data_IF_020140951300
#
_entry.id   IF_020140951300
#
_cell.length_a   1.000
_cell.length_b   1.000
_cell.length_c   1.000
_cell.angle_alpha   90.00
_cell.angle_beta   90.00
_cell.angle_gamma   90.00
#
_symmetry.space_group_name_H-M   'P 1'
#
loop_
_entity.id
_entity.type
_entity.pdbx_description
1 polymer ?
#
# COMPACT_ATOMS: atom_id res chain seq x y z
N UNK A 1 6.20 -4.31 -26.07
CA UNK A 1 6.78 -3.61 -24.39
C UNK A 1 6.77 -4.66 -23.63
N UNK A 2 8.01 -5.05 -22.64
CA UNK A 2 7.71 -6.29 -21.92
C UNK A 2 7.39 -5.45 -20.15
N UNK A 3 6.23 -5.70 -20.00
CA UNK A 3 6.20 -5.86 -18.23
C UNK A 3 6.56 -6.67 -17.53
N UNK A 4 7.33 -6.14 -16.07
CA UNK A 4 7.80 -6.76 -14.95
C UNK A 4 6.73 -7.14 -13.86
N UNK A 5 6.48 -8.31 -13.30
CA UNK A 5 5.64 -8.17 -12.55
C UNK A 5 5.95 -9.77 -11.50
N UNK A 6 5.25 -9.56 -9.79
CA UNK A 6 5.71 -10.75 -9.21
C UNK A 6 4.47 -11.65 -9.60
N UNK A 7 4.80 -13.11 -9.21
CA UNK A 7 3.83 -14.00 -9.66
C UNK A 7 2.49 -14.08 -8.72
N UNK A 8 2.48 -13.34 -8.10
CA UNK A 8 0.80 -13.68 -7.03
C UNK A 8 -0.31 -13.17 -8.18
N UNK A 9 -1.60 -13.55 -7.09
CA UNK A 9 -2.37 -13.58 -8.34
C UNK A 9 -2.74 -11.89 -8.29
N UNK A 10 -2.68 -11.49 -7.12
CA UNK A 10 -2.64 -9.82 -6.71
C UNK A 10 -1.89 -9.21 -7.46
N UNK A 11 -0.25 -9.20 -7.51
CA UNK A 11 0.39 -8.30 -8.47
C UNK A 11 0.02 -9.10 -10.32
N UNK A 12 -0.55 -9.88 -10.19
CA UNK A 12 -0.91 -10.26 -12.04
C UNK A 12 -2.13 -9.57 -12.09
N UNK A 13 -3.14 -9.49 -11.31
CA UNK A 13 -4.29 -8.43 -11.66
C UNK A 13 -3.90 -7.52 -11.61
N UNK A 14 -3.20 -6.66 -10.72
CA UNK A 14 -2.51 -5.32 -10.85
C UNK A 14 -2.10 -4.56 -12.16
N UNK A 15 -1.01 -5.99 -12.43
CA UNK A 15 -0.54 -5.50 -14.39
C UNK A 15 -1.25 -5.79 -15.22
N UNK A 16 -2.39 -6.56 -15.38
CA UNK A 16 -3.33 -7.36 -16.74
C UNK A 16 -4.37 -6.05 -16.55
N UNK A 17 -4.24 -5.11 -15.35
CA UNK A 17 -5.62 -3.81 -15.44
C UNK A 17 -4.70 -3.12 -16.00
N UNK A 18 -3.31 -2.54 -15.70
CA UNK A 18 -1.95 -1.87 -16.34
C UNK A 18 -2.25 -2.07 -17.91
N UNK A 19 -1.70 -3.25 -18.11
CA UNK A 19 -1.78 -3.45 -19.69
C UNK A 19 -2.85 -3.29 -20.57
N UNK A 20 -3.88 -3.81 -20.03
CA UNK A 20 -5.45 -3.20 -20.24
C UNK A 20 -5.58 -2.06 -20.74
N UNK A 21 -5.32 -0.86 -19.85
CA UNK A 21 -5.45 0.59 -19.95
C UNK A 21 -4.28 1.10 -20.81
N UNK A 22 -3.20 0.51 -20.51
CA UNK A 22 -2.20 0.99 -21.84
C UNK A 22 -2.45 0.35 -22.73
N UNK A 23 -3.58 -0.51 -23.46
CA UNK A 23 -3.24 -1.36 -24.48
C UNK A 23 -4.81 -0.71 -25.48
N UNK A 24 -5.29 0.60 -24.64
CA UNK A 24 -6.54 0.80 -24.79
C UNK A 24 -6.24 2.18 -25.35
N UNK A 25 -4.88 2.90 -25.00
CA UNK A 25 -4.75 4.34 -25.83
C UNK A 25 -3.06 3.92 -26.63
N UNK A 26 -2.74 3.06 -26.58
CA UNK A 26 -1.70 2.28 -27.88
C UNK A 26 -2.13 1.29 -28.49
N UNK A 27 -1.22 1.22 -29.39
CA UNK A 27 -1.53 -0.51 -30.32
C UNK A 27 -0.37 -1.15 -30.03
N UNK A 28 0.41 -1.12 -29.24
CA UNK A 28 1.34 -1.59 -28.45
C UNK A 28 0.90 -3.08 -27.75
N UNK A 29 1.95 -4.19 -28.62
CA UNK A 29 1.66 -5.52 -27.45
C UNK A 29 2.49 -5.24 -26.25
N UNK A 30 1.80 -6.20 -25.08
CA UNK A 30 2.71 -6.07 -23.81
C UNK A 30 2.48 -6.94 -23.06
N UNK A 31 4.25 -7.78 -23.46
CA UNK A 31 4.38 -9.10 -22.77
C UNK A 31 4.28 -8.73 -21.73
N UNK A 32 4.09 -10.19 -20.70
CA UNK A 32 3.95 -10.04 -19.10
C UNK A 32 4.96 -10.81 -18.99
N UNK A 33 6.00 -10.71 -18.02
CA UNK A 33 7.18 -11.34 -17.49
C UNK A 33 6.97 -11.74 -16.20
N UNK A 34 6.96 -12.42 -15.38
CA UNK A 34 6.98 -13.01 -14.08
C UNK A 34 8.62 -12.89 -13.15
N UNK A 35 8.98 -12.00 -12.40
CA UNK A 35 10.10 -12.79 -12.13
C UNK A 35 9.70 -12.43 -10.45
N UNK A 36 10.18 -13.70 -10.40
CA UNK A 36 10.55 -14.22 -8.76
C UNK A 36 11.37 -13.08 -7.85
N UNK A 37 10.62 -12.92 -6.48
CA UNK A 37 11.11 -11.96 -5.94
C UNK A 37 12.14 -12.80 -4.63
N UNK A 38 13.05 -12.25 -3.91
CA UNK A 38 13.71 -13.03 -2.35
C UNK A 38 12.03 -13.16 -1.64
N UNK A 39 11.38 -12.06 -1.62
CA UNK A 39 10.17 -12.00 -0.85
C UNK A 39 8.85 -13.26 -0.95
N UNK A 40 8.61 -13.28 -2.09
CA UNK A 40 7.98 -14.57 -2.46
C UNK A 40 8.97 -15.95 -1.83
N UNK A 41 9.64 -16.02 -1.40
CA UNK A 41 10.46 -17.18 -1.14
C UNK A 41 10.48 -17.37 0.47
N UNK A 42 10.27 -16.28 0.93
CA UNK A 42 10.01 -16.24 2.84
C UNK A 42 8.83 -16.47 3.04
N UNK A 43 9.12 -18.17 3.79
CA UNK A 43 7.65 -17.98 4.33
C UNK A 43 7.69 -17.56 6.10
N UNK A 44 8.81 -17.39 6.40
CA UNK A 44 8.83 -17.59 7.85
C UNK A 44 8.64 -16.16 8.56
N UNK A 45 8.06 -16.34 9.47
CA UNK A 45 7.66 -15.20 10.29
C UNK A 45 8.92 -14.08 10.72
N UNK A 46 9.74 -14.14 10.59
CA UNK A 46 11.06 -13.12 10.65
C UNK A 46 11.20 -11.71 10.05
N UNK A 47 10.24 -11.51 9.43
CA UNK A 47 10.56 -10.34 8.08
C UNK A 47 10.22 -8.89 9.40
N UNK A 48 9.48 -9.15 10.74
CA UNK A 48 9.34 -7.84 11.24
C UNK A 48 10.80 -7.51 11.61
N UNK A 49 11.72 -7.97 11.43
CA UNK A 49 13.52 -7.77 12.20
C UNK A 49 14.11 -7.85 11.24
N UNK A 50 13.50 -8.09 9.51
CA UNK A 50 14.89 -8.13 8.64
C UNK A 50 14.48 -6.67 8.26
N UNK A 51 15.48 -5.47 7.15
CA UNK A 51 15.56 -4.48 6.73
C UNK A 51 14.93 -5.24 5.44
N UNK A 52 13.27 -4.55 5.54
CA UNK A 52 12.27 -4.81 4.63
C UNK A 52 12.83 -3.79 3.46
N UNK A 53 13.68 -3.11 3.30
CA UNK A 53 13.86 -2.22 2.09
C UNK A 53 13.64 -2.86 0.54
N UNK A 54 13.04 -2.90 -0.09
CA UNK A 54 13.28 -3.39 -1.55
C UNK A 54 12.90 -4.55 -1.28
N UNK A 55 13.09 -5.65 -0.74
CA UNK A 55 12.69 -7.27 -0.37
C UNK A 55 11.43 -7.62 -1.76
N UNK A 56 10.44 -6.96 -2.57
CA UNK A 56 9.69 -7.35 -2.96
C UNK A 56 9.91 -6.55 -4.31
N UNK A 57 10.98 -5.55 -4.59
CA UNK A 57 11.58 -4.61 -5.55
C UNK A 57 12.42 -4.74 -6.07
N UNK A 58 13.71 -5.17 -5.52
CA UNK A 58 14.88 -5.09 -6.13
C UNK A 58 15.15 -6.10 -7.40
N UNK A 59 14.20 -6.89 -7.43
CA UNK A 59 14.63 -8.05 -8.73
C UNK A 59 14.32 -7.34 -10.05
N UNK A 60 12.48 -6.43 -9.72
CA UNK A 60 12.47 -5.97 -10.63
C UNK A 60 12.75 -4.88 -10.90
N UNK A 61 13.29 -4.12 -10.10
CA UNK A 61 14.28 -2.91 -10.03
C UNK A 61 15.91 -3.14 -11.09
N UNK A 62 16.27 -4.35 -10.50
CA UNK A 62 17.31 -4.58 -11.68
C UNK A 62 16.85 -5.32 -12.41
N UNK A 63 15.85 -5.82 -13.02
CA UNK A 63 15.31 -6.28 -14.92
C UNK A 63 15.21 -4.71 -15.53
N UNK A 64 14.50 -3.73 -14.95
CA UNK A 64 14.37 -2.85 -15.27
C UNK A 64 15.81 -1.91 -15.78
N UNK A 65 16.98 -1.86 -14.68
CA UNK A 65 18.55 -1.33 -15.08
C UNK A 65 18.81 -2.38 -16.15
N UNK A 66 18.70 -3.87 -16.37
CA UNK A 66 19.54 -4.39 -17.18
C UNK A 66 18.44 -4.36 -18.54
N UNK A 67 17.12 -3.43 -18.45
CA UNK A 67 16.34 -3.74 -19.87
C UNK A 67 16.17 -4.92 -20.34
N UNK A 68 15.75 -5.58 -19.37
CA UNK A 68 15.09 -7.11 -19.53
C UNK A 68 13.43 -6.90 -19.90
N UNK A 69 13.35 -5.94 -18.74
CA UNK A 69 12.17 -5.14 -18.62
C UNK A 69 11.62 -3.80 -19.36
N UNK A 70 10.26 -2.93 -19.76
CA UNK A 70 10.42 -1.65 -19.80
C UNK A 70 9.77 -1.15 -18.96
N UNK A 71 8.67 -1.80 -18.32
CA UNK A 71 8.46 -1.16 -17.05
C UNK A 71 7.79 -2.13 -15.85
N UNK A 72 7.78 -2.07 -14.73
CA UNK A 72 7.05 -2.63 -13.57
C UNK A 72 5.83 -1.91 -12.62
N UNK A 73 4.94 -2.90 -12.51
CA UNK A 73 3.83 -2.75 -12.06
C UNK A 73 3.84 -2.98 -10.12
N UNK A 74 3.87 -1.71 -9.72
CA UNK A 74 4.01 -2.59 -7.89
C UNK A 74 2.58 -1.67 -7.01
N UNK A 75 2.10 -2.37 -5.93
CA UNK A 75 1.64 -1.84 -5.36
C UNK A 75 2.24 -0.49 -4.70
N UNK A 76 1.92 0.77 -4.58
CA UNK A 76 2.07 1.78 -4.53
C UNK A 76 3.02 1.67 -2.89
N UNK A 77 2.43 1.34 -1.95
CA UNK A 77 2.63 1.63 -0.33
C UNK A 77 4.07 0.31 -0.31
N UNK A 78 4.06 -0.33 -1.17
CA UNK A 78 5.28 -1.68 -1.21
C UNK A 78 6.22 -1.02 -1.64
N UNK A 79 6.31 0.22 -1.93
CA UNK A 79 7.49 0.88 -3.00
C UNK A 79 8.76 1.12 -1.64
N UNK A 80 9.77 1.19 -1.33
CA UNK A 80 10.93 1.75 -0.74
C UNK A 80 10.72 3.28 -0.31
N UNK A 81 11.03 4.06 0.43
CA UNK A 81 10.81 5.45 0.73
C UNK A 81 11.87 6.27 -0.84
N UNK A 82 13.12 5.01 -0.88
CA UNK A 82 13.63 5.71 -2.29
C UNK A 82 14.39 4.79 -3.11
N UNK A 83 13.74 5.28 -4.11
CA UNK A 83 14.42 4.48 -5.43
C UNK A 83 15.69 4.82 -5.92
N UNK A 84 15.88 3.73 -6.65
CA UNK A 84 17.21 3.77 -7.32
C UNK A 84 17.30 5.17 -8.44
N UNK A 85 18.53 5.63 -8.50
CA UNK A 85 18.63 6.78 -8.81
C UNK A 85 18.19 6.99 -10.53
N UNK A 86 18.58 5.22 -11.02
CA UNK A 86 18.25 5.64 -12.24
C UNK A 86 16.63 5.19 -12.61
N UNK A 87 15.97 4.96 -11.87
CA UNK A 87 14.18 4.45 -12.18
C UNK A 87 13.64 5.89 -11.82
N UNK A 88 12.52 5.72 -12.07
CA UNK A 88 11.43 6.83 -11.81
C UNK A 88 10.11 6.05 -11.75
N UNK A 89 8.64 6.63 -10.95
CA UNK A 89 7.63 6.59 -10.97
C UNK A 89 6.75 7.50 -12.50
N UNK A 90 6.88 6.62 -13.34
CA UNK A 90 6.43 7.35 -14.62
C UNK A 90 5.03 7.79 -14.55
N UNK A 91 4.05 6.85 -13.86
CA UNK A 91 2.65 7.04 -13.48
C UNK A 91 2.01 6.63 -12.39
N UNK A 92 0.68 6.97 -12.24
CA UNK A 92 0.25 6.69 -10.89
C UNK A 92 -1.10 6.75 -11.34
N UNK A 93 -1.78 5.50 -12.10
CA UNK A 93 -3.12 5.09 -12.27
C UNK A 93 -3.91 6.16 -11.00
N UNK A 94 -5.79 5.79 -11.86
CA UNK A 94 -6.33 6.34 -10.93
C UNK A 94 -6.57 5.28 -9.39
N UNK A 95 -6.23 5.93 -8.22
CA UNK A 95 -6.49 5.17 -6.94
C UNK A 95 -7.78 4.33 -6.88
N UNK A 96 -7.59 3.12 -6.50
CA UNK A 96 -8.85 2.24 -5.88
C UNK A 96 -9.08 2.48 -4.12
N UNK A 97 -10.29 2.54 -3.90
CA UNK A 97 -10.29 2.88 -2.38
C UNK A 97 -9.14 2.19 -1.46
N UNK A 98 -8.83 3.34 -0.66
CA UNK A 98 -7.34 3.21 0.11
C UNK A 98 -7.84 2.54 1.62
N UNK A 99 -9.16 2.21 1.98
CA UNK A 99 -9.52 1.89 3.36
C UNK A 99 -9.30 0.36 3.72
N UNK A 100 -9.28 0.72 4.86
CA UNK A 100 -9.15 -1.12 5.41
C UNK A 100 -10.33 -1.65 5.72
N UNK A 101 -10.39 -2.86 5.49
CA UNK A 101 -11.64 -3.58 5.92
C UNK A 101 -11.42 -4.82 6.75
N UNK A 102 -12.79 -4.97 7.19
CA UNK A 102 -12.50 -6.28 8.36
C UNK A 102 -13.17 -7.74 7.53
N UNK A 103 -12.36 -9.25 7.27
CA UNK A 103 -12.69 -10.00 6.93
C UNK A 103 -13.18 -10.74 8.00
N UNK A 104 -14.42 -11.42 8.80
CA UNK A 104 -15.08 -11.46 9.68
C UNK A 104 -16.18 -12.42 9.46
N UNK A 105 -16.37 -13.76 10.22
CA UNK A 105 -18.00 -14.11 10.50
C UNK A 105 -18.78 -13.24 11.01
N UNK A 106 -17.99 -12.24 12.37
CA UNK A 106 -19.05 -11.18 13.27
C UNK A 106 -18.50 -9.54 13.04
N UNK A 107 -19.30 -9.01 13.28
CA UNK A 107 -19.29 -7.72 13.04
C UNK A 107 -18.18 -7.00 13.93
N UNK A 108 -17.49 -5.81 13.50
CA UNK A 108 -16.41 -5.38 14.39
C UNK A 108 -16.60 -5.46 16.41
N UNK A 109 -17.89 -5.03 16.58
CA UNK A 109 -18.36 -4.72 18.13
C UNK A 109 -18.63 -5.99 18.68
N UNK A 110 -18.75 -7.09 18.18
CA UNK A 110 -18.73 -8.52 18.26
C UNK A 110 -17.37 -9.05 18.57
N UNK A 111 -16.39 -8.73 18.33
CA UNK A 111 -14.98 -9.06 18.36
C UNK A 111 -14.41 -8.01 19.90
N UNK A 112 -13.95 -9.35 20.54
CA UNK A 112 -13.11 -8.48 21.57
C UNK A 112 -11.94 -9.03 22.23
N UNK A 113 -11.47 -9.01 23.63
CA UNK A 113 -10.32 -9.43 23.82
C UNK A 113 -10.09 -11.12 23.77
N UNK A 114 -11.12 -11.88 23.05
CA UNK A 114 -10.84 -12.93 23.44
C UNK A 114 -10.90 -13.50 22.14
N UNK A 115 -11.18 -13.01 21.01
CA UNK A 115 -10.83 -12.61 19.65
C UNK A 115 -9.46 -12.87 18.99
N UNK A 116 -9.34 -14.31 18.29
CA UNK A 116 -8.22 -13.74 17.11
C UNK A 116 -7.92 -13.21 16.55
N UNK A 117 -7.49 -12.00 16.13
CA UNK A 117 -6.97 -11.69 15.11
C UNK A 117 -6.13 -11.80 14.37
N UNK A 118 -5.97 -12.13 12.92
CA UNK A 118 -5.00 -12.72 11.93
C UNK A 118 -4.37 -10.92 11.44
N UNK A 119 -2.67 -10.60 11.70
CA UNK A 119 -2.14 -9.59 11.39
C UNK A 119 -0.66 -9.68 11.70
N UNK A 120 0.24 -9.01 10.68
CA UNK A 120 1.35 -9.24 10.60
C UNK A 120 1.78 -7.49 10.55
N UNK A 121 0.73 -6.69 10.64
CA UNK A 121 1.28 -5.20 10.26
C UNK A 121 1.21 -4.42 11.83
N UNK A 122 2.56 -3.95 12.21
CA UNK A 122 2.65 -2.71 13.43
C UNK A 122 1.43 -2.01 13.18
N UNK A 123 1.19 -1.29 12.27
CA UNK A 123 -0.12 -0.27 12.21
C UNK A 123 -1.50 -0.61 12.47
N UNK A 124 -1.76 -1.91 11.59
CA UNK A 124 -3.21 -2.59 12.18
C UNK A 124 -3.52 -2.78 13.57
N UNK A 125 -2.29 -3.35 14.13
CA UNK A 125 -2.21 -3.86 15.79
C UNK A 125 -1.92 -2.81 16.41
N UNK A 126 -1.61 -1.41 16.52
CA UNK A 126 -1.83 -0.12 17.23
C UNK A 126 -3.20 0.29 17.09
N UNK A 127 -3.69 0.25 15.58
CA UNK A 127 -5.22 0.66 15.59
C UNK A 127 -6.05 -0.37 16.21
N UNK A 128 -6.06 -1.56 16.44
CA UNK A 128 -6.92 -2.28 17.06
C UNK A 128 -6.83 -2.22 18.60
N UNK A 129 -5.36 -1.88 19.07
CA UNK A 129 -5.08 -1.35 20.83
C UNK A 129 -6.03 0.09 20.78
N UNK A 130 -5.79 1.01 19.79
CA UNK A 130 -6.05 2.29 19.82
C UNK A 130 -8.04 2.43 20.52
N UNK A 131 -8.63 1.31 19.73
CA UNK A 131 -10.25 0.91 19.65
C UNK A 131 -10.65 0.05 20.83
N UNK A 132 -9.33 0.08 21.84
CA UNK A 132 -9.32 -0.61 23.05
C UNK A 132 -9.88 -2.69 22.43
N UNK A 133 -9.47 -3.50 21.54
CA UNK A 133 -10.20 -4.25 21.00
C UNK A 133 -9.48 -5.61 21.86
N UNK A 134 -8.35 -5.04 22.17
CA UNK A 134 -7.48 -6.15 23.17
C UNK A 134 -7.49 -7.73 22.15
N UNK A 135 -7.29 -7.91 21.30
CA UNK A 135 -7.48 -9.09 20.00
C UNK A 135 -6.31 -10.07 21.05
N UNK A 136 -6.11 -11.66 20.98
CA UNK A 136 -4.87 -12.09 20.70
C UNK A 136 -5.11 -12.09 19.28
N UNK A 137 -3.61 -11.40 19.09
CA UNK A 137 -2.97 -11.30 18.04
C UNK A 137 -2.46 -12.74 17.20
N UNK A 138 -2.45 -13.09 16.18
CA UNK A 138 -1.76 -14.26 15.62
C UNK A 138 -1.23 -13.57 14.47
N UNK A 139 -0.01 -13.59 14.10
CA UNK A 139 1.02 -13.43 12.79
C UNK A 139 0.45 -14.15 11.85
N UNK A 140 0.11 -13.23 10.54
CA UNK A 140 -0.57 -13.90 9.05
C UNK A 140 0.25 -13.38 8.24
N UNK A 141 0.34 -14.84 7.54
CA UNK A 141 0.62 -14.59 5.75
C UNK A 141 0.29 -15.14 4.79
N UNK A 142 0.68 -15.07 3.82
CA UNK A 142 0.03 -15.72 2.39
C UNK A 142 -0.76 -14.97 1.50
N UNK A 143 -1.14 -15.08 0.79
CA UNK A 143 -2.17 -14.19 -0.35
C UNK A 143 -4.12 -14.15 0.27
N UNK A 144 -4.50 -13.31 -0.44
CA UNK A 144 -5.70 -12.83 0.16
C UNK A 144 -6.30 -13.51 0.17
N UNK A 145 -6.78 -14.86 -0.39
CA UNK A 145 -7.58 -15.93 -0.53
C UNK A 145 -7.11 -16.70 0.39
N UNK A 146 -5.34 -17.38 0.77
CA UNK A 146 -5.33 -18.00 2.60
C UNK A 146 -5.52 -17.21 2.98
N UNK A 147 -5.58 -15.93 3.42
CA UNK A 147 -6.07 -15.21 4.96
C UNK A 147 -7.53 -15.06 5.08
N UNK A 148 -8.14 -15.12 3.91
CA UNK A 148 -9.95 -15.41 3.82
C UNK A 148 -9.84 -16.63 4.21
N UNK A 149 -9.45 -17.64 3.86
CA UNK A 149 -9.46 -18.95 4.44
C UNK A 149 -9.18 -19.10 6.05
N UNK A 150 -8.37 -18.38 6.47
CA UNK A 150 -7.96 -18.72 7.81
C UNK A 150 -8.96 -18.57 8.88
N UNK A 151 -10.22 -17.38 8.07
CA UNK A 151 -10.99 -17.05 8.83
C UNK A 151 -11.94 -17.97 8.89
N UNK A 152 -12.42 -18.37 7.42
CA UNK A 152 -13.53 -19.09 7.26
C UNK A 152 -13.26 -20.30 7.70
N UNK A 153 -12.40 -20.86 8.05
CA UNK A 153 -11.39 -21.97 8.77
C UNK A 153 -11.83 -22.50 9.72
N UNK A 154 -12.00 -21.35 10.60
CA UNK A 154 -11.78 -20.85 12.26
C UNK A 154 -10.73 -20.70 12.80
N UNK A 155 -9.52 -20.84 11.91
CA UNK A 155 -8.29 -20.47 12.61
C UNK A 155 -8.17 -19.19 13.20
N UNK A 156 -9.15 -18.02 12.56
CA UNK A 156 -8.95 -16.79 13.11
C UNK A 156 -10.42 -16.45 13.38
N UNK A 157 -10.83 -15.58 13.78
CA UNK A 157 -12.24 -15.12 14.47
C UNK A 157 -12.09 -13.58 12.91
N UNK A 158 -10.97 -13.27 13.00
CA UNK A 158 -10.93 -12.27 12.20
C UNK A 158 -9.98 -11.89 11.84
N UNK A 159 -9.69 -11.02 10.27
CA UNK A 159 -8.59 -10.73 9.94
C UNK A 159 -8.59 -8.86 8.96
N UNK A 160 -7.87 -8.13 8.93
CA UNK A 160 -7.41 -6.73 8.67
C UNK A 160 -6.81 -6.60 7.12
N UNK A 161 -7.24 -6.30 6.01
CA UNK A 161 -7.13 -6.22 4.73
C UNK A 161 -7.27 -4.77 4.05
N UNK A 162 -6.37 -4.92 3.08
CA UNK A 162 -6.38 -3.21 2.24
C UNK A 162 -7.83 -3.81 1.24
N UNK A 163 -8.67 -2.78 0.59
CA UNK A 163 -10.35 -3.32 0.29
C UNK A 163 -9.70 -3.01 -1.44
N UNK A 164 -8.87 -2.27 -1.71
CA UNK A 164 -8.37 -1.88 -3.35
C UNK A 164 -7.69 -3.63 -3.49
N UNK A 165 -7.28 -4.53 -2.53
CA UNK A 165 -6.71 -6.13 -3.08
C UNK A 165 -7.79 -6.75 -3.15
N UNK A 166 -9.13 -6.48 -2.25
CA UNK A 166 -10.45 -7.39 -2.89
C UNK A 166 -11.37 -7.00 -3.79
N UNK A 167 -11.64 -5.88 -4.19
CA UNK A 167 -11.16 -4.94 -5.62
C UNK A 167 -11.00 -5.53 -6.73
N UNK A 168 -9.41 -5.72 -6.50
CA UNK A 168 -8.80 -6.43 -7.94
C UNK A 168 -9.19 -7.83 -8.08
N UNK A 169 -9.16 -8.59 -7.25
CA UNK A 169 -9.29 -9.71 -6.70
C UNK A 169 -10.89 -10.21 -7.39
N UNK A 170 -11.91 -9.50 -7.57
CA UNK A 170 -13.33 -9.78 -7.19
C UNK A 170 -13.62 -10.55 -5.93
N UNK A 171 -13.37 -10.54 -5.02
CA UNK A 171 -13.48 -10.70 -3.42
C UNK A 171 -13.91 -9.76 -2.49
N UNK A 172 -14.80 -8.93 -3.14
CA UNK A 172 -15.53 -7.65 -1.92
C UNK A 172 -16.74 -8.86 -1.55
N UNK A 173 -17.15 -10.01 -1.81
CA UNK A 173 -18.08 -10.54 -0.92
C UNK A 173 -17.62 -10.94 0.34
N UNK A 174 -16.57 -11.06 0.47
CA UNK A 174 -16.10 -11.27 2.19
C UNK A 174 -15.64 -10.41 2.94
N UNK A 175 -16.31 -9.27 2.74
CA UNK A 175 -15.73 -8.05 3.13
C UNK A 175 -16.83 -7.75 3.94
N UNK A 176 -16.93 -7.75 5.45
CA UNK A 176 -17.50 -7.04 6.74
C UNK A 176 -17.83 -6.32 6.78
N UNK A 177 -16.82 -5.55 7.41
CA UNK A 177 -17.02 -3.56 7.09
C UNK A 177 -16.07 -3.38 6.56
N UNK A 178 -16.02 -2.20 6.16
CA UNK A 178 -15.20 -1.19 5.64
C UNK A 178 -14.82 0.05 6.16
N UNK A 179 -14.08 -0.01 6.94
CA UNK A 179 -13.50 1.30 8.28
C UNK A 179 -13.46 2.74 7.07
N UNK A 180 -14.26 3.76 8.09
CA UNK A 180 -13.99 5.08 7.67
C UNK A 180 -12.24 5.13 8.05
N UNK A 181 -11.96 6.46 6.88
CA UNK A 181 -10.73 6.21 6.92
C UNK A 181 -9.64 7.40 7.71
N UNK A 182 -10.24 7.91 9.08
CA UNK A 182 -10.14 7.92 9.87
C UNK A 182 -9.95 7.30 11.44
N UNK A 183 -11.14 6.67 10.61
CA UNK A 183 -10.88 5.06 12.16
C UNK A 183 -10.09 4.51 11.91
N UNK A 184 -9.55 3.64 10.97
CA UNK A 184 -8.44 3.12 10.69
C UNK A 184 -7.72 3.76 9.26
N UNK A 185 -6.81 4.65 9.84
CA UNK A 185 -6.00 4.87 8.90
C UNK A 185 -5.52 4.67 8.12
N UNK A 186 -5.27 4.36 6.98
CA UNK A 186 -4.60 3.43 5.84
C UNK A 186 -2.92 4.23 5.89
N UNK A 187 -2.20 2.80 5.23
CA UNK A 187 -1.04 2.82 5.18
C UNK A 187 -0.62 4.18 4.04
N UNK A 188 0.48 4.78 3.82
CA UNK A 188 0.54 5.94 2.77
C UNK A 188 0.82 5.46 1.37
N UNK A 189 0.17 5.34 0.88
CA UNK A 189 0.07 4.67 -0.68
C UNK A 189 -1.04 3.36 -1.12
N UNK A 190 -1.76 3.44 0.09
CA UNK A 190 -2.34 2.02 -0.22
C UNK A 190 -3.83 2.06 -0.69
N UNK A 191 -3.99 1.38 -2.04
CA UNK A 191 -4.90 1.24 -3.52
C UNK A 191 -4.47 2.01 -4.39
N UNK A 192 -3.11 2.62 -4.12
CA UNK A 192 -2.63 3.17 -5.90
C UNK A 192 -1.65 2.17 -5.97
N UNK A 193 -1.82 2.26 -7.41
CA UNK A 193 -0.30 1.00 -8.57
C UNK A 193 0.78 2.58 -8.99
N UNK A 194 1.93 1.93 -8.61
CA UNK A 194 2.75 2.89 -9.27
C UNK A 194 3.25 1.98 -10.71
N UNK A 195 3.87 2.85 -11.63
CA UNK A 195 4.29 2.16 -12.64
C UNK A 195 5.86 2.64 -12.73
N UNK A 196 7.14 1.72 -12.67
CA UNK A 196 8.04 2.52 -12.54
C UNK A 196 8.90 2.22 -14.00
N UNK A 197 9.94 3.16 -14.21
CA UNK A 197 10.57 3.14 -15.37
C UNK A 197 11.95 3.40 -15.28
N UNK A 198 13.11 3.17 -16.43
CA UNK A 198 14.08 3.74 -15.99
C UNK A 198 13.90 4.92 -16.34
N UNK A 199 14.45 6.23 -15.83
CA UNK A 199 14.52 7.80 -16.59
C UNK A 199 14.54 7.95 -17.75
N UNK A 200 15.33 7.42 -18.45
CA UNK A 200 15.72 7.44 -20.17
C UNK A 200 14.82 6.15 -20.95
N UNK A 201 14.17 5.83 -20.24
CA UNK A 201 13.05 4.97 -20.94
C UNK A 201 12.55 5.42 -22.24
N UNK A 202 12.55 5.53 -23.51
CA UNK A 202 11.84 5.70 -24.26
C UNK A 202 10.03 5.69 -24.45
N UNK A 203 9.97 4.29 -23.46
CA UNK A 203 8.76 3.78 -23.04
C UNK A 203 7.93 5.17 -22.22
N UNK A 204 8.39 5.85 -21.56
CA UNK A 204 7.75 6.61 -20.61
C UNK A 204 6.93 7.81 -20.81
N UNK A 205 7.17 8.35 -21.99
CA UNK A 205 5.77 9.00 -22.60
C UNK A 205 4.88 8.75 -22.29
N UNK A 206 4.55 7.41 -23.40
CA UNK A 206 3.44 6.63 -23.19
C UNK A 206 2.81 5.96 -22.17
N UNK A 207 4.10 6.10 -21.21
CA UNK A 207 3.51 5.05 -19.86
C UNK A 207 2.76 6.29 -19.16
N UNK A 208 3.35 7.51 -18.92
CA UNK A 208 3.27 8.57 -18.15
C UNK A 208 1.26 9.17 -18.73
N UNK A 209 0.60 8.54 -19.79
CA UNK A 209 -0.50 9.23 -20.26
C UNK A 209 -1.59 8.15 -19.17
N UNK A 210 -1.12 7.17 -18.53
CA UNK A 210 -1.73 6.13 -17.37
C UNK A 210 -2.23 7.38 -16.01
N UNK A 211 -1.36 8.37 -15.94
CA UNK A 211 -1.09 9.11 -14.56
C UNK A 211 -2.22 9.82 -14.37
N UNK A 212 -2.91 9.42 -13.54
CA UNK A 212 -3.73 10.34 -12.87
C UNK A 212 -3.35 11.71 -11.79
N UNK A 213 -3.23 12.77 -12.16
CA UNK A 213 -2.94 14.22 -11.11
C UNK A 213 -3.05 13.67 -9.86
N UNK A 214 -4.35 13.76 -9.83
CA UNK A 214 -4.65 13.86 -8.68
C UNK A 214 -4.58 13.01 -6.88
N UNK A 215 -4.74 11.06 -8.03
CA UNK A 215 -4.36 10.26 -6.91
C UNK A 215 -2.46 10.24 -6.93
N UNK A 216 -1.92 10.98 -8.11
CA UNK A 216 -0.39 11.28 -8.09
C UNK A 216 -0.42 11.89 -7.19
N UNK A 217 -0.59 13.37 -6.74
CA UNK A 217 -0.54 14.15 -5.83
C UNK A 217 -0.80 13.78 -4.16
N UNK A 218 -2.08 12.96 -4.06
CA UNK A 218 -2.30 12.43 -2.95
C UNK A 218 -1.06 11.30 -2.35
N UNK A 219 -1.09 10.77 -3.10
CA UNK A 219 0.30 9.37 -2.57
C UNK A 219 1.26 9.48 -2.26
N UNK A 220 1.62 10.61 -3.39
CA UNK A 220 3.42 11.46 -2.91
C UNK A 220 3.28 12.39 -2.24
N UNK A 221 2.41 13.32 -1.42
CA UNK A 221 2.08 13.78 -0.13
C UNK A 221 2.26 12.67 1.26
N UNK A 222 1.10 11.46 1.11
CA UNK A 222 1.53 10.65 2.19
C UNK A 222 2.68 9.79 2.14
N UNK A 223 3.53 9.56 1.13
CA UNK A 223 5.08 9.36 0.75
C UNK A 223 6.07 10.10 1.71
N UNK A 224 5.44 11.50 1.55
CA UNK A 224 6.58 12.78 1.60
C UNK A 224 6.47 12.51 3.67
N UNK A 225 5.69 12.41 3.69
CA UNK A 225 5.61 12.20 5.15
C UNK A 225 6.01 11.23 6.24
N UNK A 226 6.19 9.77 5.16
CA UNK A 226 7.64 8.97 5.40
C UNK A 226 8.91 9.10 5.29
N UNK A 227 9.51 10.12 4.01
CA UNK A 227 10.54 10.39 3.41
C UNK A 227 11.33 10.87 4.60
N UNK A 228 10.12 12.22 4.85
CA UNK A 228 10.64 13.15 6.21
C UNK A 228 11.07 12.46 7.23
N UNK A 229 10.33 11.73 7.76
CA UNK A 229 10.45 11.06 9.37
C UNK A 229 11.91 9.93 9.33
N UNK A 230 12.33 9.42 7.83
CA UNK A 230 13.44 8.72 7.54
C UNK A 230 12.73 7.29 7.62
N UNK A 231 11.88 6.86 8.34
CA UNK A 231 11.34 5.20 8.86
C UNK A 231 10.65 5.09 7.94
N UNK A 232 11.09 3.54 7.52
CA UNK A 232 10.09 2.94 6.90
C UNK A 232 8.99 2.23 7.54
N UNK A 233 8.40 0.93 7.34
CA UNK A 233 7.28 0.05 7.84
C UNK A 233 7.10 0.13 9.20
N UNK A 234 8.59 0.11 9.92
CA UNK A 234 8.57 0.11 11.24
C UNK A 234 7.80 0.49 12.37
N UNK A 235 6.93 1.83 12.13
CA UNK A 235 6.39 2.43 12.98
C UNK A 235 4.50 2.35 12.56
N UNK A 236 4.23 2.34 13.38
CA UNK A 236 2.47 2.19 13.33
C UNK A 236 1.78 3.32 12.74
N UNK A 237 2.51 4.30 11.81
CA UNK A 237 1.71 5.36 10.90
C UNK A 237 0.98 4.72 10.10
N UNK A 238 -0.11 5.84 10.35
CA UNK A 238 -1.05 6.01 9.40
C UNK A 238 -1.53 7.65 8.43
N UNK A 239 -1.35 7.47 6.93
CA UNK A 239 -1.30 8.90 5.73
C UNK A 239 -2.54 8.67 5.33
N UNK A 240 -3.18 9.46 4.92
CA UNK A 240 -4.17 9.29 4.09
C UNK A 240 -4.49 11.05 3.46
N UNK A 241 -4.20 11.11 2.28
CA UNK A 241 -4.36 12.48 1.66
C UNK A 241 -5.66 12.01 0.47
N UNK A 242 -6.72 13.42 0.26
CA UNK A 242 -7.84 13.42 -0.78
C UNK A 242 -8.30 14.42 -1.15
N UNK A 243 -8.82 14.39 -1.98
CA UNK A 243 -9.93 15.79 -2.01
C UNK A 243 -11.20 15.58 -1.15
N UNK A 244 -11.00 16.59 -0.88
CA UNK A 244 -12.66 16.90 0.07
C UNK A 244 -13.33 18.34 -0.30
N UNK A 245 -13.88 18.19 -1.68
CA UNK A 245 -14.33 18.77 -2.88
C UNK A 245 -12.78 19.88 -3.61
N UNK A 246 -13.29 21.20 -3.08
CA UNK A 246 -12.58 21.57 -3.93
C UNK A 246 -11.05 21.74 -3.03
N UNK A 247 -11.06 21.53 -1.98
CA UNK A 247 -9.73 21.69 -1.26
C UNK A 247 -8.77 20.02 -0.96
N UNK A 248 -7.74 20.10 -1.42
CA UNK A 248 -6.98 18.78 -0.61
C UNK A 248 -6.74 18.76 0.70
N UNK A 249 -6.72 17.75 1.40
CA UNK A 249 -6.38 17.47 2.93
C UNK A 249 -5.99 16.23 3.33
N UNK A 250 -4.73 16.41 3.50
CA UNK A 250 -4.01 15.31 4.12
C UNK A 250 -4.20 15.24 5.61
N UNK A 251 -4.57 13.95 5.71
CA UNK A 251 -4.11 13.17 7.64
C UNK A 251 -3.34 12.36 7.95
N UNK A 252 -2.83 12.46 9.33
CA UNK A 252 -1.58 11.08 9.22
C UNK A 252 -1.60 11.70 10.80
N UNK A 253 -1.59 10.13 11.36
CA UNK A 253 -1.81 9.75 12.73
C UNK A 253 -0.38 8.71 13.26
N UNK A 254 0.27 9.07 14.02
CA UNK A 254 1.21 8.45 14.48
C UNK A 254 0.60 7.36 15.82
N UNK A 255 1.40 6.33 16.36
CA UNK A 255 0.84 5.66 17.72
C UNK A 255 1.91 4.89 18.00
N UNK A 256 1.70 4.57 19.54
CA UNK A 256 2.83 3.58 20.22
C UNK A 256 1.71 2.44 19.45
N UNK A 257 2.53 1.27 19.59
CA UNK A 257 2.25 -0.46 19.64
C UNK A 257 1.08 -0.63 20.35
N UNK A 258 0.74 0.31 21.59
CA UNK A 258 0.13 -0.25 22.66
C UNK A 258 -1.10 0.82 22.24
N UNK A 259 -1.29 1.87 21.02
CA UNK A 259 -2.20 2.54 20.87
C UNK A 259 -2.68 3.97 21.17
N UNK A 260 -1.52 4.20 22.32
CA UNK A 260 -1.23 5.64 22.48
C UNK A 260 -1.03 6.19 21.09
N UNK A 261 -1.80 7.70 20.99
CA UNK A 261 -1.75 8.95 20.02
C UNK A 261 -0.26 9.55 20.59
N UNK A 262 0.91 9.01 19.67
CA UNK A 262 2.06 9.98 19.97
C UNK A 262 1.54 10.99 19.18
N UNK A 263 1.08 11.56 18.23
CA UNK A 263 1.16 12.97 17.13
C UNK A 263 -0.12 12.42 16.15
N UNK A 264 -1.06 13.44 16.34
CA UNK A 264 -1.71 13.50 15.27
C UNK A 264 -1.58 14.68 14.45
N UNK A 265 -1.84 14.94 13.32
CA UNK A 265 -2.24 16.37 12.10
C UNK A 265 -2.72 15.99 10.62
N UNK A 266 -3.23 17.41 10.49
CA UNK A 266 -3.92 17.51 9.46
C UNK A 266 -3.35 18.71 8.33
N UNK A 267 -3.41 18.58 7.51
CA UNK A 267 -3.11 20.16 6.24
C UNK A 267 -3.95 20.14 5.48
N UNK A 268 -4.29 21.39 4.82
CA UNK A 268 -5.35 21.56 4.15
C UNK A 268 -4.74 22.65 2.92
N UNK A 269 -5.23 22.80 1.73
CA UNK A 269 -4.78 23.55 0.69
C UNK A 269 -5.03 23.30 -0.15
N UNK A 270 -4.05 23.85 -1.19
CA UNK A 270 -4.18 23.43 -2.74
C UNK A 270 -3.47 21.94 -3.26
N UNK A 271 -4.37 21.15 -3.45
CA UNK A 271 -3.28 20.18 -4.23
C UNK A 271 -1.93 20.31 -5.15
N UNK A 272 -1.60 21.38 -5.12
CA UNK A 272 -0.48 21.79 -5.98
C UNK A 272 0.67 22.23 -4.51
N UNK A 273 -0.02 21.94 -3.70
CA UNK A 273 1.28 22.22 -2.43
C UNK A 273 1.11 20.82 -1.52
N UNK A 274 0.58 19.27 -2.01
CA UNK A 274 0.74 18.83 -1.72
C UNK A 274 1.47 17.87 -0.94
N UNK A 275 3.17 17.61 -1.51
CA UNK A 275 3.83 17.42 -1.02
C UNK A 275 4.55 18.09 -0.06
N UNK A 276 4.85 19.27 -0.02
CA UNK A 276 4.82 20.17 0.84
C UNK A 276 3.99 19.53 2.35
N UNK A 277 3.17 19.66 2.39
CA UNK A 277 1.75 19.15 3.39
C UNK A 277 2.52 18.20 4.52
N UNK A 278 3.06 16.89 3.05
CA UNK A 278 3.17 16.04 3.39
C UNK A 278 4.67 15.79 4.46
N UNK A 279 5.37 17.01 3.70
CA UNK A 279 7.12 17.36 4.53
C UNK A 279 6.96 17.71 5.60
N UNK A 280 6.13 18.39 5.60
CA UNK A 280 5.36 19.63 6.62
C UNK A 280 5.13 18.62 8.39
N UNK A 281 3.63 17.61 7.71
CA UNK A 281 3.57 16.51 8.75
C UNK A 281 4.59 15.79 9.15
N UNK A 282 5.56 15.41 8.34
CA UNK A 282 6.49 14.37 9.07
C UNK A 282 7.92 15.29 9.64
N UNK A 283 7.96 16.45 9.27
CA UNK A 283 8.47 17.33 10.46
C UNK A 283 7.86 17.20 11.63
N UNK A 284 6.39 17.49 11.56
CA UNK A 284 5.82 17.36 13.09
C UNK A 284 6.04 16.49 13.82
N UNK A 285 5.94 15.00 12.96
CA UNK A 285 6.02 14.20 13.64
C UNK A 285 7.74 13.46 14.53
N UNK A 286 8.60 13.98 13.72
CA UNK A 286 10.21 13.96 13.86
C UNK A 286 10.68 13.67 15.47
N UNK A 287 9.73 14.77 15.85
CA UNK A 287 10.41 14.98 17.60
C UNK A 287 9.84 13.96 18.31
N UNK A 288 8.70 12.64 17.91
CA UNK A 288 8.18 11.82 18.25
C UNK A 288 8.46 10.46 17.78
N UNK A 289 9.27 9.98 17.20
CA UNK A 289 10.10 8.64 16.55
C UNK A 289 11.68 8.68 16.84
#
# INVERSE_FOLDING_TARGET
MNVGTRGSQLALAQTNQVCKDLASITNENIDVNIIKTKGDKITNSQLYNMDAKGLFTKELDKALLEEEIDFAVHSFKDLPTELDEELEIAAVPKRVAPNEVLISNKNWDELGPNSKLGTSSLRREAFCNYHNKCFELKPIRGNIETRISKVNGSDLDATLMAQAGLIRLNLTQHIKTVFPLDYITPAAGQGALAIITRKDSDKKEIISKLNDYQSRQEVFAEKQVLEELGVGCQWPIGAIAQMKGKQFCIYSILLTKEGEVLKEHTEKGSIRDAVQFGKKIGKVFKDYV
#
